data_IF_340911614649
#
_entry.id   IF_340911614649
#
_cell.length_a   1.000
_cell.length_b   1.000
_cell.length_c   1.000
_cell.angle_alpha   90.00
_cell.angle_beta   90.00
_cell.angle_gamma   90.00
#
_symmetry.space_group_name_H-M   'P 1'
#
loop_
_entity.id
_entity.type
_entity.pdbx_description
1 polymer ?
#
# COMPACT_ATOMS: atom_id res chain seq x y z
N UNK A 1 -27.84 21.95 7.43
CA UNK A 1 -26.52 22.20 8.02
C UNK A 1 -25.58 21.04 8.23
N UNK A 2 -24.57 21.06 7.30
CA UNK A 2 -23.65 19.92 7.79
C UNK A 2 -22.43 20.46 8.62
N UNK A 3 -21.81 19.57 9.55
CA UNK A 3 -20.68 19.47 10.63
C UNK A 3 -20.40 18.20 10.29
N UNK A 4 -18.90 18.25 10.71
CA UNK A 4 -17.70 17.52 10.99
C UNK A 4 -17.22 17.97 12.09
N UNK A 5 -16.87 16.69 12.99
CA UNK A 5 -15.79 16.83 14.16
C UNK A 5 -15.08 15.48 14.32
N UNK A 6 -13.67 16.04 14.38
CA UNK A 6 -12.30 14.92 14.87
C UNK A 6 -12.56 14.61 15.65
N UNK A 7 -13.40 14.74 16.67
CA UNK A 7 -13.44 14.15 18.11
C UNK A 7 -15.09 13.76 18.94
N UNK A 8 -14.99 13.18 19.61
CA UNK A 8 -16.48 12.49 19.98
C UNK A 8 -17.05 13.79 20.14
N UNK A 9 -18.06 14.46 19.97
CA UNK A 9 -19.19 15.46 20.04
C UNK A 9 -19.78 14.77 21.56
N UNK A 10 -20.12 13.67 21.38
CA UNK A 10 -20.51 12.85 22.86
C UNK A 10 -19.85 13.54 24.34
N UNK A 11 -18.51 12.74 24.02
CA UNK A 11 -17.59 13.18 25.24
C UNK A 11 -17.64 14.76 25.17
N UNK A 12 -17.59 15.46 24.33
CA UNK A 12 -17.16 16.76 24.57
C UNK A 12 -18.32 17.27 25.42
N UNK A 13 -19.85 17.26 24.77
CA UNK A 13 -20.62 17.18 25.69
C UNK A 13 -21.23 16.93 27.02
N UNK A 14 -20.22 15.24 27.65
CA UNK A 14 -20.25 14.91 28.68
C UNK A 14 -19.35 16.36 29.39
N UNK A 15 -18.31 15.97 29.41
CA UNK A 15 -16.99 16.99 29.68
C UNK A 15 -17.26 18.48 29.40
N UNK A 16 -18.64 18.97 29.10
CA UNK A 16 -19.23 20.43 29.08
C UNK A 16 -18.88 21.55 27.91
N UNK A 17 -17.80 20.38 27.47
CA UNK A 17 -16.69 21.98 26.74
C UNK A 17 -17.76 22.37 25.39
N UNK A 18 -18.95 21.17 25.16
CA UNK A 18 -19.81 21.21 23.96
C UNK A 18 -21.54 21.76 24.34
N UNK A 19 -22.42 22.13 24.03
CA UNK A 19 -24.00 22.35 24.47
C UNK A 19 -24.55 21.35 23.62
N UNK A 20 -25.37 20.96 24.61
CA UNK A 20 -26.35 19.77 24.42
C UNK A 20 -27.63 19.86 23.81
N UNK A 21 -27.91 21.17 23.76
CA UNK A 21 -28.99 21.67 22.93
C UNK A 21 -28.40 21.66 21.19
N UNK A 22 -26.91 21.98 20.92
CA UNK A 22 -26.91 21.94 19.38
C UNK A 22 -26.32 20.38 19.12
N UNK A 23 -25.99 19.79 20.23
CA UNK A 23 -25.40 18.32 19.71
C UNK A 23 -26.70 17.77 19.44
N UNK A 24 -28.02 17.54 20.20
CA UNK A 24 -29.21 16.99 19.64
C UNK A 24 -29.95 17.24 18.13
N UNK A 25 -29.37 18.48 17.85
CA UNK A 25 -29.89 19.51 16.61
C UNK A 25 -29.14 18.91 15.65
N UNK A 26 -27.96 18.98 15.49
CA UNK A 26 -26.80 17.99 14.80
C UNK A 26 -26.52 16.85 14.68
N UNK A 27 -26.95 15.93 15.92
CA UNK A 27 -26.97 14.81 15.73
C UNK A 27 -28.25 14.06 15.18
N UNK A 28 -28.62 14.28 14.14
CA UNK A 28 -29.78 13.80 13.57
C UNK A 28 -29.61 12.25 12.73
N UNK A 29 -28.44 12.46 11.65
CA UNK A 29 -27.80 11.61 11.30
C UNK A 29 -26.31 11.48 11.33
N UNK A 30 -25.77 10.31 12.12
CA UNK A 30 -23.99 10.65 12.09
C UNK A 30 -23.63 9.96 10.92
N UNK A 31 -22.62 10.41 9.95
CA UNK A 31 -22.18 9.44 9.57
C UNK A 31 -20.62 9.33 9.96
N UNK A 32 -20.04 8.08 10.44
CA UNK A 32 -18.99 7.68 10.63
C UNK A 32 -18.43 7.21 9.58
N UNK A 33 -17.07 7.95 9.16
CA UNK A 33 -16.04 7.77 8.52
C UNK A 33 -15.22 6.66 8.76
N UNK A 34 -15.08 5.43 8.76
CA UNK A 34 -13.64 4.55 9.16
C UNK A 34 -12.63 5.31 8.52
N UNK A 35 -11.36 4.50 9.60
CA UNK A 35 -9.97 5.04 8.75
C UNK A 35 -9.57 3.93 7.52
N UNK A 36 -8.51 5.08 6.94
CA UNK A 36 -7.91 4.44 5.58
C UNK A 36 -7.44 2.90 5.73
N UNK A 37 -6.82 2.62 6.67
CA UNK A 37 -6.32 1.09 7.51
C UNK A 37 -7.25 0.78 7.35
N UNK A 38 -8.82 0.52 7.32
CA UNK A 38 -9.63 -0.56 7.73
C UNK A 38 -10.47 -0.96 6.34
N UNK A 39 -10.10 -0.08 5.42
CA UNK A 39 -10.12 0.03 4.05
C UNK A 39 -9.02 -0.49 3.05
N UNK A 40 -7.68 -1.74 2.92
CA UNK A 40 -6.73 -1.36 2.13
C UNK A 40 -7.14 -1.60 1.38
N UNK A 41 -7.90 -2.55 0.24
CA UNK A 41 -8.50 -2.22 -0.58
C UNK A 41 -8.80 -1.24 -1.35
N UNK A 42 -9.02 0.10 -0.72
CA UNK A 42 -9.39 1.08 -1.17
C UNK A 42 -7.82 2.21 -1.74
N UNK A 43 -6.82 1.70 -0.92
CA UNK A 43 -5.33 2.37 -0.69
C UNK A 43 -5.16 2.41 -2.24
N UNK A 44 -4.67 1.70 -3.05
CA UNK A 44 -4.19 1.37 -3.83
C UNK A 44 -5.16 2.17 -4.89
N UNK A 45 -6.83 2.20 -5.62
CA UNK A 45 -6.97 2.59 -6.31
C UNK A 45 -7.36 4.77 -5.83
N UNK A 46 -7.28 4.61 -4.81
CA UNK A 46 -7.40 5.98 -4.34
C UNK A 46 -6.10 7.00 -4.28
N UNK A 47 -4.78 6.35 -4.34
CA UNK A 47 -3.56 6.82 -4.69
C UNK A 47 -3.67 7.28 -6.08
N UNK A 48 -3.81 6.02 -6.90
CA UNK A 48 -3.68 6.25 -8.21
C UNK A 48 -4.36 7.56 -8.77
N UNK A 49 -5.84 7.75 -8.00
CA UNK A 49 -6.78 8.85 -8.39
C UNK A 49 -6.08 10.48 -8.11
N UNK A 50 -5.82 10.06 -6.90
CA UNK A 50 -4.46 11.46 -6.81
C UNK A 50 -3.53 11.67 -7.18
N UNK A 51 -2.56 10.40 -7.80
CA UNK A 51 -1.65 10.93 -8.88
C UNK A 51 -1.96 11.62 -9.50
N UNK A 52 -3.27 10.79 -10.63
CA UNK A 52 -3.76 11.74 -11.69
C UNK A 52 -3.96 13.03 -11.72
N UNK A 53 -4.36 13.05 -10.44
CA UNK A 53 -5.00 14.55 -10.35
C UNK A 53 -3.89 15.15 -9.79
N UNK A 54 -3.32 15.05 -9.04
CA UNK A 54 -1.87 15.73 -9.02
C UNK A 54 -0.72 16.29 -9.76
N UNK A 55 -0.86 14.99 -11.29
CA UNK A 55 -0.05 14.97 -12.85
C UNK A 55 -0.96 16.43 -13.04
N UNK A 56 -2.47 16.09 -13.36
CA UNK A 56 -3.27 16.84 -14.20
C UNK A 56 -2.55 18.82 -13.27
N UNK A 57 -2.76 18.70 -11.86
CA UNK A 57 -2.38 20.26 -11.50
C UNK A 57 -1.06 20.77 -11.72
N UNK A 58 -0.15 19.93 -11.70
CA UNK A 58 1.43 20.14 -12.19
C UNK A 58 1.94 20.36 -13.82
N UNK A 59 0.94 19.73 -14.13
CA UNK A 59 1.29 19.36 -15.89
C UNK A 59 2.92 18.58 -16.26
N UNK A 60 2.65 17.39 -15.23
CA UNK A 60 3.49 16.22 -15.27
C UNK A 60 3.10 14.99 -15.80
N UNK A 61 4.12 14.08 -16.19
CA UNK A 61 3.99 13.02 -16.97
C UNK A 61 2.94 11.78 -15.42
N UNK A 62 2.23 10.87 -15.48
CA UNK A 62 1.61 10.15 -14.77
C UNK A 62 3.01 9.27 -14.74
N UNK A 63 3.74 9.26 -13.79
CA UNK A 63 4.51 8.40 -13.09
C UNK A 63 3.80 6.80 -12.69
N UNK A 64 4.54 5.92 -12.67
CA UNK A 64 3.59 4.39 -12.72
C UNK A 64 3.84 3.75 -11.12
N UNK A 65 3.18 3.49 -10.73
CA UNK A 65 3.24 2.73 -9.11
C UNK A 65 3.82 1.61 -9.26
N UNK A 66 5.21 1.21 -8.57
CA UNK A 66 6.38 -0.21 -8.88
C UNK A 66 5.29 -1.12 -7.56
N UNK A 67 5.49 -2.32 -7.87
CA UNK A 67 5.25 -2.82 -6.50
C UNK A 67 5.18 -2.59 -5.28
N UNK A 68 6.91 -2.71 -5.23
CA UNK A 68 7.38 -1.90 -4.01
C UNK A 68 6.92 -1.41 -2.98
N UNK A 69 6.53 0.30 -4.11
CA UNK A 69 5.75 1.13 -3.53
C UNK A 69 4.28 0.02 -3.07
N UNK A 70 3.73 -0.27 -4.11
CA UNK A 70 2.33 -0.85 -3.72
C UNK A 70 1.68 -1.42 -2.45
N UNK A 71 3.55 -2.18 -1.96
CA UNK A 71 3.65 -3.04 -0.55
C UNK A 71 3.70 -1.85 0.58
N UNK A 72 4.57 -1.19 0.17
CA UNK A 72 4.81 0.37 1.23
C UNK A 72 3.66 0.81 1.54
N UNK A 73 2.75 0.97 0.51
CA UNK A 73 1.42 1.63 0.74
C UNK A 73 0.21 1.09 1.48
N UNK A 74 0.46 -0.26 1.32
CA UNK A 74 -0.56 -0.84 1.98
C UNK A 74 0.06 -1.82 3.57
N UNK A 75 1.49 -1.40 4.00
CA UNK A 75 1.93 -2.02 4.64
C UNK A 75 2.07 -0.72 5.82
N UNK A 76 1.25 0.43 5.21
CA UNK A 76 1.62 1.38 6.16
C UNK A 76 0.07 1.84 6.97
N UNK A 77 0.06 2.71 8.01
CA UNK A 77 -0.99 2.38 9.09
C UNK A 77 -1.46 3.68 9.04
N UNK A 78 -1.58 5.17 7.91
CA UNK A 78 -1.93 5.86 7.63
C UNK A 78 -2.43 6.99 8.64
N UNK A 79 -1.50 7.47 9.62
CA UNK A 79 -1.94 8.45 10.88
C UNK A 79 -3.06 9.80 9.84
N UNK A 80 -2.39 10.39 9.68
CA UNK A 80 -3.05 11.06 8.99
C UNK A 80 -4.01 10.96 7.10
N UNK A 81 -4.79 9.53 7.52
CA UNK A 81 -5.40 9.24 6.46
C UNK A 81 -5.57 9.48 5.09
N UNK A 82 -6.52 9.89 4.49
CA UNK A 82 -6.91 10.09 2.97
C UNK A 82 -6.07 11.34 2.44
N UNK A 83 -5.74 12.64 3.78
CA UNK A 83 -4.83 13.65 3.68
C UNK A 83 -3.48 13.51 3.56
N UNK A 84 -2.84 12.46 4.14
CA UNK A 84 -1.63 12.08 4.29
C UNK A 84 -1.49 10.84 3.01
N UNK A 85 -2.09 10.23 2.48
CA UNK A 85 -2.24 9.21 1.16
C UNK A 85 -2.02 10.14 0.33
N UNK A 86 -3.21 11.66 0.27
CA UNK A 86 -3.20 12.90 -1.30
C UNK A 86 -1.42 13.74 -1.45
N UNK A 87 -1.29 13.60 0.36
CA UNK A 87 0.39 13.98 -0.16
C UNK A 87 1.66 13.61 -0.56
N UNK A 88 1.12 12.37 0.08
CA UNK A 88 3.01 10.89 -0.30
C UNK A 88 2.19 10.62 -2.23
N UNK A 89 1.11 10.93 -2.82
CA UNK A 89 0.85 10.64 -4.33
C UNK A 89 1.30 11.79 -4.67
N UNK A 90 1.32 13.06 -4.03
CA UNK A 90 1.50 14.18 -4.86
C UNK A 90 3.39 14.03 -4.43
N UNK A 91 4.08 13.94 -4.25
CA UNK A 91 5.26 13.71 -3.34
C UNK A 91 6.30 12.92 -4.46
N UNK A 92 5.25 11.52 -5.02
CA UNK A 92 5.28 10.39 -6.05
C UNK A 92 5.26 11.22 -7.63
N UNK A 93 4.41 11.68 -7.68
CA UNK A 93 4.33 12.66 -9.01
C UNK A 93 5.74 13.10 -9.37
N UNK A 94 5.50 14.36 -7.77
CA UNK A 94 7.46 15.61 -7.92
C UNK A 94 8.41 14.39 -8.32
N UNK A 95 8.52 12.85 -7.91
CA UNK A 95 9.98 12.18 -7.90
C UNK A 95 10.10 12.11 -6.52
N UNK A 96 9.76 12.69 -5.60
CA UNK A 96 10.13 12.65 -4.13
C UNK A 96 10.15 11.06 -3.88
N UNK A 97 11.26 10.49 -2.59
CA UNK A 97 10.23 9.01 -2.17
C UNK A 97 9.42 9.36 -1.11
N UNK A 98 8.04 8.39 -1.32
CA UNK A 98 7.53 7.87 -0.58
C UNK A 98 7.76 6.77 0.44
N UNK A 99 7.63 6.94 1.41
CA UNK A 99 7.16 6.21 2.86
C UNK A 99 8.63 5.25 2.56
N UNK A 100 9.75 5.91 2.18
CA UNK A 100 11.46 5.54 1.81
C UNK A 100 11.51 4.59 0.61
N UNK A 101 10.57 4.75 -0.15
CA UNK A 101 10.24 3.71 -1.80
C UNK A 101 11.12 4.86 -2.77
N UNK A 102 12.12 5.34 -3.25
CA UNK A 102 12.57 6.13 -3.94
C UNK A 102 11.76 6.00 -5.56
N UNK A 103 11.42 6.97 -6.18
CA UNK A 103 10.73 6.35 -7.34
C UNK A 103 12.07 6.22 -8.27
N UNK A 104 12.96 6.86 -8.30
CA UNK A 104 14.32 6.93 -8.95
C UNK A 104 15.68 6.04 -8.81
N UNK A 105 15.22 5.08 -7.75
CA UNK A 105 16.52 3.79 -7.85
C UNK A 105 16.10 2.61 -9.15
N UNK A 106 17.59 2.39 -9.74
CA UNK A 106 17.33 1.26 -10.34
C UNK A 106 16.76 0.11 -10.38
N UNK A 107 16.43 -0.31 -9.31
CA UNK A 107 15.04 -1.20 -9.33
C UNK A 107 13.67 -1.26 -9.73
N UNK A 108 13.53 0.34 -9.62
CA UNK A 108 12.23 0.44 -10.50
C UNK A 108 12.43 0.54 -11.71
N UNK A 109 13.12 1.09 -12.61
CA UNK A 109 13.29 0.53 -13.88
C UNK A 109 13.22 -0.95 -14.26
N UNK A 110 13.36 -1.50 -13.38
CA UNK A 110 13.36 -2.98 -13.87
C UNK A 110 11.93 -3.77 -13.56
N UNK A 111 11.04 -2.88 -13.52
CA UNK A 111 9.85 -3.43 -13.14
C UNK A 111 8.71 -4.01 -14.70
N UNK A 112 9.24 -4.93 -15.39
CA UNK A 112 8.54 -5.13 -16.60
C UNK A 112 8.58 -6.89 -16.03
N UNK A 113 7.10 -7.08 -16.64
CA UNK A 113 6.29 -8.85 -16.26
C UNK A 113 7.36 -10.01 -15.77
N UNK A 114 8.28 -9.51 -17.02
CA UNK A 114 9.23 -10.92 -16.56
C UNK A 114 10.34 -10.60 -15.49
N UNK A 115 10.31 -9.31 -14.97
CA UNK A 115 11.08 -9.28 -13.19
C UNK A 115 9.89 -9.15 -12.30
N UNK A 116 8.60 -9.03 -12.31
CA UNK A 116 7.68 -9.52 -11.58
C UNK A 116 7.51 -10.87 -11.31
N UNK A 117 7.27 -11.74 -12.84
CA UNK A 117 7.58 -12.69 -12.11
C UNK A 117 8.62 -13.80 -11.53
N UNK A 118 9.79 -13.47 -11.92
CA UNK A 118 11.28 -13.45 -11.06
C UNK A 118 10.91 -13.53 -9.94
N UNK A 119 10.73 -12.38 -9.03
CA UNK A 119 10.48 -11.99 -7.98
C UNK A 119 9.32 -12.97 -7.36
N UNK A 120 8.11 -13.27 -7.56
CA UNK A 120 7.71 -14.29 -7.81
C UNK A 120 7.88 -15.81 -7.36
N UNK A 121 8.27 -15.94 -8.70
CA UNK A 121 8.85 -17.23 -8.70
C UNK A 121 9.93 -17.62 -7.23
N UNK A 122 11.11 -16.46 -7.21
CA UNK A 122 12.16 -16.20 -6.34
C UNK A 122 11.28 -16.64 -4.79
N UNK A 123 10.28 -15.86 -4.37
CA UNK A 123 9.71 -15.87 -3.28
C UNK A 123 8.86 -17.46 -2.87
N UNK A 124 8.13 -18.30 -4.10
CA UNK A 124 7.93 -19.48 -3.73
C UNK A 124 8.55 -20.14 -3.26
N UNK A 125 10.27 -20.45 -4.12
CA UNK A 125 11.18 -21.23 -4.10
C UNK A 125 11.84 -21.30 -3.12
N UNK A 126 11.74 -19.77 -2.14
CA UNK A 126 12.39 -19.80 -1.02
C UNK A 126 11.56 -20.03 0.18
N UNK A 127 10.29 -20.00 0.07
CA UNK A 127 9.39 -20.41 0.86
C UNK A 127 9.35 -21.91 1.18
N UNK A 128 9.47 -22.59 -0.07
CA UNK A 128 9.59 -24.39 -0.16
C UNK A 128 10.75 -25.13 0.34
N UNK A 129 12.09 -24.12 -0.11
CA UNK A 129 12.98 -24.40 0.75
C UNK A 129 12.99 -24.36 2.34
N UNK A 130 12.60 -23.29 2.24
CA UNK A 130 12.63 -23.12 4.19
C UNK A 130 12.02 -24.05 4.82
N UNK A 131 10.59 -24.19 4.39
CA UNK A 131 9.92 -25.38 4.89
C UNK A 131 10.21 -26.48 4.89
N UNK A 132 10.74 -26.75 3.92
CA UNK A 132 11.81 -28.52 3.97
C UNK A 132 12.95 -28.18 4.33
N UNK A 133 13.54 -27.42 5.22
CA UNK A 133 14.76 -27.12 5.77
C UNK A 133 16.02 -27.26 4.42
N UNK A 134 15.82 -26.73 3.30
CA UNK A 134 16.93 -26.57 2.04
C UNK A 134 16.49 -28.28 1.43
N UNK A 135 15.70 -28.81 1.60
CA UNK A 135 16.08 -30.20 0.50
C UNK A 135 15.05 -30.10 -0.48
N UNK A 136 16.11 -30.04 -1.42
CA UNK A 136 15.75 -29.95 -2.69
C UNK A 136 14.84 -31.05 -3.66
N UNK A 137 15.27 -32.08 -2.58
CA UNK A 137 14.14 -33.42 -3.51
C UNK A 137 12.87 -33.01 -2.93
N UNK A 138 12.49 -32.61 -1.82
CA UNK A 138 11.09 -32.13 -1.17
C UNK A 138 10.51 -30.90 -1.71
N UNK A 139 11.33 -30.23 -2.07
CA UNK A 139 10.87 -28.60 -2.42
C UNK A 139 10.15 -28.79 -4.24
N UNK A 140 11.29 -30.27 -5.21
CA UNK A 140 11.14 -30.41 -6.34
C UNK A 140 9.57 -31.28 -6.67
N UNK A 141 9.14 -31.58 -5.51
CA UNK A 141 8.18 -32.81 -5.30
C UNK A 141 6.88 -31.10 -5.00
N UNK A 142 7.30 -30.82 -4.01
CA UNK A 142 6.18 -29.36 -3.57
C UNK A 142 5.96 -28.51 -4.81
N UNK A 143 6.96 -28.15 -5.65
CA UNK A 143 6.69 -27.52 -6.36
C UNK A 143 6.81 -27.68 -7.95
N UNK A 144 6.05 -29.05 -8.17
CA UNK A 144 5.94 -29.70 -9.26
C UNK A 144 7.04 -29.68 -10.43
N UNK A 145 8.28 -29.15 -9.86
CA UNK A 145 9.26 -28.75 -10.92
C UNK A 145 10.25 -30.10 -10.85
N UNK A 146 11.33 -30.26 -12.12
CA UNK A 146 12.31 -31.45 -12.17
C UNK A 146 13.70 -30.36 -11.43
N UNK A 147 14.09 -31.71 -10.88
CA UNK A 147 15.43 -30.96 -10.09
C UNK A 147 16.31 -30.17 -10.87
N UNK A 148 16.46 -30.63 -12.38
CA UNK A 148 17.16 -30.11 -13.54
C UNK A 148 16.76 -28.13 -13.39
N UNK A 149 15.91 -28.29 -13.61
CA UNK A 149 15.15 -26.70 -13.99
C UNK A 149 15.06 -25.83 -12.67
N UNK A 150 15.29 -26.66 -11.31
CA UNK A 150 14.86 -25.86 -9.89
C UNK A 150 16.24 -25.83 -9.45
N UNK A 151 17.43 -26.23 -9.85
CA UNK A 151 19.01 -25.96 -9.54
C UNK A 151 19.16 -24.95 -10.86
N UNK A 152 18.80 -24.98 -12.00
CA UNK A 152 19.11 -23.68 -12.84
C UNK A 152 18.42 -22.14 -12.28
N UNK A 153 17.18 -22.95 -11.66
CA UNK A 153 16.38 -21.53 -11.32
C UNK A 153 16.95 -20.85 -10.13
N UNK A 154 17.66 -21.64 -8.97
CA UNK A 154 18.36 -21.27 -7.85
C UNK A 154 19.88 -20.17 -8.14
N UNK A 155 20.34 -20.88 -9.50
CA UNK A 155 21.42 -20.46 -9.80
C UNK A 155 21.22 -19.16 -10.58
N UNK A 156 19.88 -18.50 -11.11
CA UNK A 156 19.98 -17.49 -12.49
C UNK A 156 19.47 -16.26 -10.91
N UNK A 157 18.14 -16.94 -9.95
CA UNK A 157 18.09 -15.82 -8.93
C UNK A 157 19.05 -15.72 -7.83
N UNK A 158 20.03 -16.22 -7.89
CA UNK A 158 20.73 -15.96 -6.97
C UNK A 158 20.37 -16.04 -5.34
N UNK A 159 19.98 -17.57 -5.38
CA UNK A 159 19.55 -18.04 -3.50
C UNK A 159 20.19 -19.18 -3.35
#
# INVERSE_FOLDING_TARGET
VIASAQSSLDDAVEQGKFRRDLYFRLNVLTLQLPPLRTQPERILPLFKRFMAAAAKELDVASADVCPLLQQALLGHEWPGNIRELKAAAKRHVLGFPVLGVDPQSEEHLACGLKSQLRAIEKALIQQSLKRHRNCIDAASLELDMPRRTLYRRIKELQI
#
